data_IF_862223865715
#
_entry.id   IF_862223865715
#
_cell.length_a   1.000
_cell.length_b   1.000
_cell.length_c   1.000
_cell.angle_alpha   90.00
_cell.angle_beta   90.00
_cell.angle_gamma   90.00
#
_symmetry.space_group_name_H-M   'P 1'
#
loop_
_entity.id
_entity.type
_entity.pdbx_description
1 polymer ?
#
# COMPACT_ATOMS: atom_id res chain seq x y z
N UNK A 1 -14.52 10.51 34.94
CA UNK A 1 -14.46 10.84 33.60
C UNK A 1 -14.05 9.94 32.59
N UNK A 2 -15.88 9.55 31.92
CA UNK A 2 -14.92 8.56 30.85
C UNK A 2 -15.35 9.02 29.24
N UNK A 3 -13.91 8.94 28.39
CA UNK A 3 -14.09 9.39 27.37
C UNK A 3 -14.71 8.32 26.53
N UNK A 4 -16.42 9.11 26.15
CA UNK A 4 -16.61 7.55 25.55
C UNK A 4 -16.19 6.84 24.36
N UNK A 5 -16.95 5.91 24.06
CA UNK A 5 -16.38 5.38 22.84
C UNK A 5 -16.50 6.67 21.32
N UNK A 6 -15.51 6.60 20.31
CA UNK A 6 -15.34 7.43 19.77
C UNK A 6 -16.13 7.31 18.26
N UNK A 7 -17.22 8.03 18.60
CA UNK A 7 -18.33 8.10 17.46
C UNK A 7 -17.21 7.71 16.12
N UNK A 8 -17.99 6.73 15.43
CA UNK A 8 -17.49 6.59 13.91
C UNK A 8 -17.25 7.49 12.92
N UNK A 9 -15.55 7.67 12.40
CA UNK A 9 -15.83 9.38 12.39
C UNK A 9 -16.51 9.23 10.87
N UNK A 10 -17.09 10.66 10.23
CA UNK A 10 -17.81 10.58 9.34
C UNK A 10 -16.65 10.40 7.85
N UNK A 11 -16.01 9.23 7.60
CA UNK A 11 -14.49 8.76 7.15
C UNK A 11 -15.55 8.77 5.73
N UNK A 12 -15.22 9.65 4.13
CA UNK A 12 -15.15 9.59 3.11
C UNK A 12 -13.75 8.54 2.96
N UNK A 13 -14.26 7.35 2.98
CA UNK A 13 -12.55 6.71 2.70
C UNK A 13 -12.81 6.85 0.77
N UNK A 14 -11.45 7.03 0.52
CA UNK A 14 -10.91 6.96 -0.90
C UNK A 14 -10.55 5.19 -1.44
N UNK A 15 -10.48 4.77 -2.71
CA UNK A 15 -10.51 3.69 -3.28
C UNK A 15 -9.05 3.71 -2.73
N UNK A 16 -8.26 2.50 -2.52
CA UNK A 16 -7.06 2.31 -2.42
C UNK A 16 -6.62 2.67 -0.52
N UNK A 17 -6.97 3.52 -0.21
CA UNK A 17 -6.84 3.72 1.31
C UNK A 17 -7.21 2.88 2.05
N UNK A 18 -7.70 1.77 2.20
CA UNK A 18 -7.61 1.09 3.21
C UNK A 18 -6.88 -0.09 3.35
N UNK A 19 -5.90 -0.58 4.57
CA UNK A 19 -5.50 -1.87 4.38
C UNK A 19 -5.19 -2.45 6.08
N UNK A 20 -5.31 -3.81 5.94
CA UNK A 20 -5.23 -4.57 7.31
C UNK A 20 -3.71 -5.13 7.64
N UNK A 21 -3.57 -4.67 8.33
CA UNK A 21 -1.20 -4.55 9.03
C UNK A 21 -1.64 -4.98 10.16
N UNK A 22 -1.06 -6.11 11.12
CA UNK A 22 -0.75 -6.09 12.16
C UNK A 22 -1.70 -6.51 12.72
N UNK A 23 -2.59 -6.84 12.35
CA UNK A 23 -4.54 -7.43 13.14
C UNK A 23 -5.11 -6.16 13.33
N UNK A 24 -4.75 -4.93 12.69
CA UNK A 24 -5.81 -3.34 13.26
C UNK A 24 -6.24 -3.25 10.97
N UNK A 25 -6.91 -2.35 11.11
CA UNK A 25 -7.27 -1.92 9.93
C UNK A 25 -6.99 -0.13 9.67
N UNK A 26 -5.82 0.12 8.48
CA UNK A 26 -5.47 1.35 8.63
C UNK A 26 -5.83 1.97 7.67
N UNK A 27 -6.85 3.14 7.57
CA UNK A 27 -7.03 4.21 6.73
C UNK A 27 -7.01 5.32 6.40
N UNK A 28 -6.89 6.22 5.06
CA UNK A 28 -7.11 7.15 5.07
C UNK A 28 -8.22 8.17 4.47
N UNK A 29 -8.35 8.82 4.81
CA UNK A 29 -9.74 9.53 4.24
C UNK A 29 -8.71 11.13 3.37
N UNK A 30 -9.28 12.19 3.01
CA UNK A 30 -8.87 13.45 2.30
C UNK A 30 -7.70 14.15 3.00
N UNK A 31 -7.53 13.90 4.51
CA UNK A 31 -7.06 15.08 5.09
C UNK A 31 -5.73 13.79 6.27
N UNK A 32 -6.81 12.98 7.12
CA UNK A 32 -6.40 11.97 8.21
C UNK A 32 -6.83 10.72 7.85
N UNK A 33 -5.86 10.24 8.66
CA UNK A 33 -5.35 8.58 8.72
C UNK A 33 -5.66 8.20 9.65
N UNK A 34 -5.74 7.21 10.21
CA UNK A 34 -7.05 6.56 11.35
C UNK A 34 -6.35 4.92 11.28
N UNK A 35 -6.67 4.33 12.54
CA UNK A 35 -6.32 3.03 12.60
C UNK A 35 -7.30 2.40 13.38
N UNK A 36 -7.83 1.53 13.16
CA UNK A 36 -9.01 0.84 13.95
C UNK A 36 -8.52 -0.50 14.37
N UNK A 37 -8.52 -0.86 15.63
CA UNK A 37 -8.41 -1.89 16.26
C UNK A 37 -9.32 -3.05 17.04
N UNK A 38 -9.74 -4.06 15.92
CA UNK A 38 -10.44 -4.85 16.28
C UNK A 38 -11.27 -5.64 17.74
N UNK A 39 -10.08 -6.00 17.75
CA UNK A 39 -10.06 -6.35 19.53
C UNK A 39 -10.56 -5.88 20.67
N UNK A 40 -10.29 -4.29 20.39
CA UNK A 40 -10.55 -3.28 21.53
C UNK A 40 -11.71 -2.54 20.84
N UNK A 41 -12.41 -2.53 19.85
CA UNK A 41 -13.33 -1.55 19.17
C UNK A 41 -12.96 -0.49 19.58
N UNK A 42 -11.46 -0.03 19.13
CA UNK A 42 -11.52 1.94 19.29
C UNK A 42 -10.39 2.31 17.81
N UNK A 43 -10.65 3.50 18.00
CA UNK A 43 -10.06 4.08 16.93
C UNK A 43 -9.00 5.11 17.53
N UNK A 44 -8.09 5.02 16.94
CA UNK A 44 -6.77 5.68 17.37
C UNK A 44 -6.07 6.80 15.87
N UNK A 45 -5.74 7.71 15.96
CA UNK A 45 -5.08 8.64 14.94
C UNK A 45 -3.57 8.18 15.11
N UNK A 46 -2.67 8.40 13.89
CA UNK A 46 -1.12 8.08 13.99
C UNK A 46 -0.70 8.97 13.20
N UNK A 47 -0.08 10.29 13.69
CA UNK A 47 0.73 11.26 13.45
C UNK A 47 1.33 11.54 12.43
N UNK A 48 2.57 9.86 12.49
CA UNK A 48 3.55 9.67 11.43
C UNK A 48 2.71 9.13 10.02
N UNK A 49 2.02 8.20 10.55
CA UNK A 49 0.93 7.27 9.44
C UNK A 49 0.58 9.18 8.89
N UNK A 50 -0.03 10.00 9.30
CA UNK A 50 -0.76 11.21 8.50
C UNK A 50 0.58 12.27 7.70
N UNK A 51 1.78 11.65 8.35
CA UNK A 51 2.51 13.00 7.47
C UNK A 51 2.65 12.65 6.02
N UNK A 52 2.13 11.47 5.89
CA UNK A 52 2.25 10.96 4.33
C UNK A 52 0.73 10.88 3.27
N UNK A 53 0.27 11.14 2.22
CA UNK A 53 -0.59 11.39 1.81
C UNK A 53 -0.61 10.25 1.03
N UNK A 54 -0.68 8.74 1.30
CA UNK A 54 -0.63 7.11 0.85
C UNK A 54 -1.58 6.76 0.43
N UNK A 55 -1.75 6.54 -0.86
CA UNK A 55 -3.10 5.85 -1.91
C UNK A 55 -2.11 5.07 -2.65
N UNK A 56 -2.89 3.92 -3.22
CA UNK A 56 -3.00 2.97 -4.31
C UNK A 56 -1.89 1.98 -3.17
N UNK A 57 -2.06 1.58 -2.25
CA UNK A 57 -0.93 1.15 -1.74
C UNK A 57 -1.35 -0.73 -1.20
N UNK A 58 -0.43 -1.42 -1.18
CA UNK A 58 -0.01 -2.62 -0.60
C UNK A 58 0.48 -2.63 0.64
N UNK A 59 0.27 -3.68 1.15
CA UNK A 59 0.49 -4.67 2.37
C UNK A 59 1.61 -6.29 2.19
N UNK A 60 2.53 -6.23 2.20
CA UNK A 60 3.57 -7.35 2.51
C UNK A 60 4.44 -7.02 3.80
N UNK A 61 3.92 -8.52 4.65
CA UNK A 61 4.29 -9.02 5.66
C UNK A 61 4.44 -7.64 6.71
N UNK A 62 3.01 -7.42 6.55
CA UNK A 62 2.50 -6.43 7.71
C UNK A 62 3.37 -5.17 7.39
N UNK A 63 4.23 -4.46 6.50
CA UNK A 63 4.11 -3.38 6.34
C UNK A 63 3.42 -2.77 4.87
N UNK A 64 3.16 -1.22 4.94
CA UNK A 64 2.62 -0.90 4.36
C UNK A 64 3.17 -0.43 2.93
N UNK A 65 2.87 -0.40 1.51
CA UNK A 65 4.27 0.00 0.65
C UNK A 65 3.32 0.79 -0.41
N UNK A 66 3.85 2.38 -0.39
CA UNK A 66 3.20 3.32 -1.56
C UNK A 66 4.25 3.63 -2.47
N UNK A 67 3.88 4.23 -3.49
CA UNK A 67 4.84 5.13 -4.40
C UNK A 67 4.41 6.66 -3.76
N UNK A 68 5.76 7.38 -3.40
CA UNK A 68 5.58 8.72 -3.21
C UNK A 68 5.41 10.02 -4.45
N UNK A 69 4.35 10.06 -4.77
CA UNK A 69 4.53 10.71 -6.19
C UNK A 69 4.94 11.59 -6.15
N UNK A 70 5.64 12.90 -5.36
CA UNK A 70 6.19 13.61 -4.59
C UNK A 70 7.70 13.58 -4.79
N UNK A 71 7.77 12.53 -3.54
CA UNK A 71 9.43 12.29 -3.06
C UNK A 71 9.73 11.55 -4.57
N UNK A 72 9.25 11.01 -5.42
CA UNK A 72 9.65 9.75 -6.73
C UNK A 72 10.24 8.65 -6.34
N UNK A 73 9.60 8.39 -4.42
CA UNK A 73 10.54 7.19 -4.08
C UNK A 73 9.46 6.06 -4.18
N UNK A 74 9.56 4.73 -3.13
CA UNK A 74 9.02 3.85 -3.16
C UNK A 74 9.04 3.55 -1.51
N UNK A 75 8.07 3.96 -0.82
CA UNK A 75 7.80 4.03 0.66
C UNK A 75 7.20 3.17 1.16
N UNK A 76 7.39 2.60 2.39
CA UNK A 76 7.60 1.95 3.22
C UNK A 76 6.66 2.41 4.41
N UNK A 77 5.82 2.17 5.71
CA UNK A 77 5.38 2.43 6.53
C UNK A 77 5.64 1.13 7.73
N UNK A 78 6.37 0.94 8.58
CA UNK A 78 6.30 -0.01 9.66
C UNK A 78 5.59 0.39 11.02
N UNK A 79 4.68 -0.36 11.02
CA UNK A 79 3.11 -0.12 12.06
C UNK A 79 3.84 -0.51 13.28
N UNK A 80 4.66 -1.39 13.74
CA UNK A 80 5.68 -1.51 14.81
C UNK A 80 6.65 -0.29 15.29
N UNK A 81 7.77 -0.11 14.56
CA UNK A 81 7.83 1.26 14.52
C UNK A 81 7.16 2.94 14.84
N UNK A 82 6.48 2.42 14.10
CA UNK A 82 5.91 3.58 13.28
C UNK A 82 6.28 4.93 12.55
N UNK A 83 7.03 4.52 11.75
CA UNK A 83 8.06 5.07 11.05
C UNK A 83 8.18 4.55 9.53
N UNK A 84 8.38 5.87 8.48
CA UNK A 84 8.52 5.90 7.32
C UNK A 84 9.97 5.76 7.22
N UNK A 85 9.79 4.65 6.33
CA UNK A 85 11.15 4.60 5.52
C UNK A 85 11.51 5.05 4.14
N UNK A 86 12.54 4.73 3.04
CA UNK A 86 12.27 4.46 1.70
C UNK A 86 13.17 3.27 1.52
N UNK A 87 12.39 2.40 0.51
CA UNK A 87 12.99 1.31 0.11
C UNK A 87 14.37 1.45 -1.05
N UNK A 88 15.32 0.84 -0.01
CA UNK A 88 16.34 1.14 -0.85
C UNK A 88 16.87 0.39 -1.97
N UNK A 89 17.59 0.73 -3.18
CA UNK A 89 18.29 -0.53 -4.34
C UNK A 89 17.11 -0.48 -5.19
N UNK A 90 16.86 0.40 -5.29
CA UNK A 90 15.88 0.84 -6.85
C UNK A 90 15.97 2.04 -7.83
N UNK A 91 17.20 2.92 -7.31
CA UNK A 91 17.27 3.93 -7.34
C UNK A 91 17.65 4.43 -9.30
N UNK A 92 18.22 3.44 -9.53
CA UNK A 92 18.06 2.71 -11.32
C UNK A 92 16.62 3.29 -12.08
N UNK A 93 15.63 1.95 -11.34
CA UNK A 93 14.69 1.75 -11.54
C UNK A 93 13.23 2.60 -11.25
N UNK A 94 13.68 3.50 -10.60
CA UNK A 94 12.69 4.93 -10.52
C UNK A 94 13.56 6.02 -11.08
N UNK A 95 14.64 5.98 -12.00
CA UNK A 95 15.26 6.72 -12.41
C UNK A 95 15.14 6.87 -13.73
N UNK A 96 14.85 5.95 -14.30
CA UNK A 96 14.00 5.44 -15.52
C UNK A 96 12.71 5.88 -15.75
N UNK A 97 12.01 5.17 -14.62
CA UNK A 97 10.27 5.46 -14.47
C UNK A 97 10.77 7.68 -14.70
N UNK A 98 11.26 7.74 -13.86
CA UNK A 98 11.04 9.47 -13.78
C UNK A 98 11.65 10.25 -15.34
N UNK A 99 12.38 9.14 -16.11
CA UNK A 99 12.57 9.89 -17.24
C UNK A 99 12.22 9.42 -18.59
N UNK A 100 10.80 8.20 -18.75
CA UNK A 100 9.95 8.07 -19.54
C UNK A 100 8.70 8.28 -19.04
N UNK A 101 8.41 9.54 -18.03
CA UNK A 101 7.29 10.16 -17.89
C UNK A 101 6.08 9.12 -17.38
N UNK A 102 6.61 8.37 -16.30
CA UNK A 102 5.26 7.44 -15.41
C UNK A 102 4.19 8.00 -14.53
N UNK A 103 3.06 7.70 -15.00
CA UNK A 103 2.14 8.24 -14.38
C UNK A 103 1.52 7.35 -14.17
N UNK A 104 0.59 7.30 -12.93
CA UNK A 104 -0.53 6.41 -11.85
C UNK A 104 -0.21 5.15 -11.58
N UNK A 105 1.31 5.48 -10.70
CA UNK A 105 1.87 4.35 -9.66
C UNK A 105 1.03 3.35 -9.10
N UNK A 106 0.73 2.51 -8.77
CA UNK A 106 -0.07 1.64 -7.82
C UNK A 106 0.65 0.74 -7.61
N UNK A 107 0.81 0.24 -6.18
CA UNK A 107 1.37 -0.99 -5.36
C UNK A 107 0.75 -2.52 -5.19
N UNK A 108 0.91 -3.40 -5.35
CA UNK A 108 0.09 -4.41 -4.92
C UNK A 108 0.72 -5.43 -5.05
N UNK A 109 -0.02 -6.58 -3.66
CA UNK A 109 0.73 -7.74 -3.14
C UNK A 109 0.91 -8.61 -4.18
N UNK A 110 1.76 -9.71 -4.59
CA UNK A 110 1.00 -10.45 -5.29
C UNK A 110 2.04 -11.44 -5.08
N UNK A 111 1.91 -12.81 -4.55
CA UNK A 111 2.97 -14.17 -4.18
C UNK A 111 3.69 -13.62 -2.95
N UNK A 112 3.45 -12.87 -1.75
CA UNK A 112 4.15 -12.23 -0.85
C UNK A 112 5.48 -10.96 -1.18
N UNK A 113 5.04 -10.54 -2.68
CA UNK A 113 6.12 -9.55 -3.13
C UNK A 113 5.12 -8.39 -3.53
N UNK A 114 6.07 -7.09 -3.78
CA UNK A 114 5.45 -6.28 -4.70
C UNK A 114 5.89 -5.78 -5.94
N UNK A 115 4.48 -5.50 -6.49
CA UNK A 115 3.97 -5.29 -8.01
C UNK A 115 3.71 -4.00 -7.83
N UNK A 116 4.92 -2.91 -8.64
CA UNK A 116 4.77 -2.00 -9.32
C UNK A 116 3.79 -1.81 -10.57
N UNK A 117 2.71 -1.17 -10.61
CA UNK A 117 2.35 -0.79 -11.91
C UNK A 117 2.52 0.54 -12.36
N UNK A 118 2.43 1.20 -13.53
CA UNK A 118 2.86 2.30 -13.79
C UNK A 118 2.30 2.72 -15.27
N UNK A 119 2.12 3.86 -15.67
CA UNK A 119 2.15 4.15 -17.21
C UNK A 119 3.14 5.15 -18.05
N UNK A 120 3.46 5.10 -19.01
CA UNK A 120 4.75 5.54 -19.32
C UNK A 120 3.51 6.62 -20.23
N UNK A 121 4.11 8.39 -19.83
CA UNK A 121 3.72 8.95 -20.49
C UNK A 121 3.64 9.34 -22.43
N UNK A 122 5.09 8.40 -22.53
CA UNK A 122 4.92 8.52 -24.16
C UNK A 122 4.14 7.59 -25.22
N UNK A 123 3.64 6.50 -24.66
CA UNK A 123 2.84 5.38 -24.76
C UNK A 123 1.66 5.59 -24.82
N UNK A 124 0.42 6.08 -25.79
CA UNK A 124 -0.74 5.90 -25.71
C UNK A 124 -1.21 3.76 -25.47
N UNK A 125 -1.19 4.23 -24.25
CA UNK A 125 -2.13 2.82 -23.31
C UNK A 125 -1.28 1.41 -22.55
N UNK A 126 0.33 1.65 -22.87
CA UNK A 126 0.95 0.95 -22.65
C UNK A 126 0.97 0.91 -20.55
N UNK A 127 0.79 -0.37 -20.22
CA UNK A 127 1.09 -0.42 -18.60
C UNK A 127 2.00 -1.50 -18.92
N UNK A 128 2.72 -0.77 -17.83
CA UNK A 128 4.10 -1.41 -17.09
C UNK A 128 4.01 -1.97 -16.05
N UNK A 129 4.65 -2.86 -15.58
CA UNK A 129 4.78 -3.30 -14.17
C UNK A 129 5.74 -4.31 -13.90
N UNK A 130 6.51 -3.56 -12.75
CA UNK A 130 7.71 -4.27 -12.02
C UNK A 130 7.76 -4.96 -10.97
N UNK A 131 8.38 -6.69 -11.24
CA UNK A 131 7.64 -7.30 -9.35
C UNK A 131 9.21 -6.61 -8.98
N UNK A 132 8.77 -6.82 -7.30
CA UNK A 132 9.89 -6.03 -6.86
C UNK A 132 10.08 -7.01 -5.31
N UNK A 133 10.89 -8.01 -5.52
CA UNK A 133 11.58 -8.46 -4.36
C UNK A 133 11.92 -7.54 -3.17
N UNK A 134 11.40 -7.94 -1.65
CA UNK A 134 11.73 -7.16 -0.51
C UNK A 134 12.53 -7.79 0.60
N UNK A 135 13.80 -7.30 1.06
CA UNK A 135 14.57 -7.47 1.90
C UNK A 135 14.48 -6.75 3.29
N UNK A 136 14.12 -7.19 4.35
CA UNK A 136 14.49 -5.86 5.64
C UNK A 136 15.78 -6.72 6.44
N UNK A 137 16.38 -5.82 6.65
CA UNK A 137 17.58 -5.80 7.13
C UNK A 137 17.73 -5.48 8.97
N UNK A 138 18.73 -5.66 9.42
CA UNK A 138 18.91 -5.24 10.60
C UNK A 138 18.64 -3.64 11.08
N UNK A 139 17.65 -3.51 11.86
CA UNK A 139 17.46 -2.45 11.73
C UNK A 139 16.59 -1.12 11.28
N UNK A 140 15.54 -1.88 10.40
CA UNK A 140 14.48 -1.92 9.67
C UNK A 140 14.58 -0.94 8.40
N UNK A 141 15.71 -1.50 7.99
CA UNK A 141 16.18 -1.06 6.71
C UNK A 141 15.34 -2.29 5.73
N UNK A 142 15.14 -1.27 4.27
CA UNK A 142 14.27 -2.26 3.70
C UNK A 142 14.76 -1.99 2.28
N UNK A 143 15.49 -3.24 1.72
CA UNK A 143 15.92 -2.98 0.03
C UNK A 143 15.18 -3.92 -0.84
N UNK A 144 14.91 -3.51 -2.13
CA UNK A 144 14.16 -3.59 -3.03
C UNK A 144 14.98 -4.18 -4.27
N UNK A 145 14.73 -4.92 -4.71
CA UNK A 145 15.58 -5.59 -6.13
C UNK A 145 13.84 -5.63 -7.39
N UNK A 146 14.43 -5.09 -8.54
CA UNK A 146 13.28 -5.85 -9.58
C UNK A 146 13.65 -7.01 -10.31
N UNK A 147 12.99 -8.05 -10.02
CA UNK A 147 13.02 -9.62 -10.36
C UNK A 147 12.58 -9.58 -11.48
N UNK A 148 11.57 -8.92 -12.18
CA UNK A 148 10.80 -9.37 -13.26
C UNK A 148 10.58 -7.70 -13.79
N UNK A 149 10.51 -7.58 -15.28
CA UNK A 149 9.81 -6.21 -15.93
C UNK A 149 8.46 -6.72 -16.95
N UNK A 150 7.35 -6.13 -16.93
CA UNK A 150 7.07 -6.44 -17.97
C UNK A 150 6.00 -5.00 -18.68
N UNK A 151 6.34 -5.05 -19.80
CA UNK A 151 5.39 -4.33 -21.01
C UNK A 151 3.94 -4.75 -21.33
N UNK A 152 2.89 -4.47 -20.77
CA UNK A 152 1.57 -4.73 -21.37
C UNK A 152 1.38 -3.74 -22.53
N UNK A 153 1.50 -4.09 -23.82
CA UNK A 153 1.28 -3.06 -24.40
C UNK A 153 -0.22 -3.74 -24.66
N UNK A 154 -1.42 -2.68 -23.78
CA UNK A 154 -2.82 -3.15 -24.15
C UNK A 154 -3.16 -1.45 -24.98
N UNK A 155 -3.49 -2.17 -26.00
CA UNK A 155 -3.91 -1.22 -27.27
C UNK A 155 -5.26 -0.41 -26.36
N UNK A 156 -4.95 0.69 -25.90
CA UNK A 156 -5.84 2.09 -25.90
C UNK A 156 -7.42 1.50 -25.23
N UNK A 157 -7.03 0.98 -23.74
CA UNK A 157 -7.95 0.76 -22.81
C UNK A 157 -7.86 1.28 -21.54
N UNK A 158 -8.70 2.11 -20.70
CA UNK A 158 -9.14 2.51 -19.83
C UNK A 158 -9.24 1.22 -18.79
N UNK A 159 -8.23 0.98 -18.10
CA UNK A 159 -8.17 -0.46 -16.91
C UNK A 159 -8.10 0.25 -15.28
N UNK A 160 -9.25 -0.42 -14.51
CA UNK A 160 -9.32 -0.25 -13.40
C UNK A 160 -8.17 -1.56 -12.51
N UNK A 161 -7.46 -1.33 -11.61
CA UNK A 161 -6.71 -2.02 -11.39
C UNK A 161 -7.72 -2.36 -9.35
N UNK A 162 -8.46 -3.00 -9.64
CA UNK A 162 -9.30 -3.32 -8.20
C UNK A 162 -8.19 -4.32 -7.45
N UNK A 163 -8.34 -3.72 -6.22
CA UNK A 163 -8.31 -5.54 -5.28
C UNK A 163 -9.12 -5.68 -4.55
N UNK A 164 -9.30 -7.27 -5.16
CA UNK A 164 -10.20 -8.21 -4.30
C UNK A 164 -10.06 -8.26 -3.34
N UNK A 165 -10.75 -8.10 -2.42
CA UNK A 165 -10.53 -8.82 -0.97
C UNK A 165 -10.92 -10.24 -1.27
N UNK A 166 -9.80 -10.96 -0.19
CA UNK A 166 -10.47 -12.68 -0.26
C UNK A 166 -11.16 -12.73 1.10
N UNK A 167 -12.39 -13.31 0.65
CA UNK A 167 -13.15 -13.72 1.88
C UNK A 167 -12.78 -14.83 2.19
N UNK A 168 -11.50 -15.34 3.51
CA UNK A 168 -11.95 -16.07 3.73
C UNK A 168 -12.59 -16.89 5.24
N UNK A 169 -13.87 -17.49 4.75
CA UNK A 169 -14.42 -18.39 5.47
C UNK A 169 -14.07 -18.97 6.66
N UNK A 170 -13.95 -18.80 7.94
CA UNK A 170 -13.27 -19.45 8.82
C UNK A 170 -14.88 -20.37 8.98
N UNK A 171 -14.17 -21.80 8.73
CA UNK A 171 -15.46 -22.50 8.88
C UNK A 171 -14.80 -23.16 9.98
N UNK A 172 -15.47 -22.45 11.52
CA UNK A 172 -15.64 -22.94 13.03
C UNK A 172 -17.22 -23.41 12.59
N UNK A 173 -17.18 -24.57 12.32
CA UNK A 173 -18.85 -25.21 12.62
C UNK A 173 -18.56 -25.84 14.30
N UNK A 174 -19.34 -25.24 15.30
CA UNK A 174 -19.40 -25.45 16.66
C UNK A 174 -20.91 -26.93 16.29
N UNK A 175 -20.80 -27.86 16.09
CA UNK A 175 -21.39 -29.04 16.33
C UNK A 175 -21.82 -28.64 17.66
N UNK A 176 -22.58 -28.03 18.46
CA UNK A 176 -23.90 -28.70 19.44
C UNK A 176 -24.86 -29.61 18.83
N UNK A 177 -24.56 -30.22 20.13
CA UNK A 177 -25.71 -31.62 20.17
C UNK A 177 -25.31 -32.74 19.42
#
# INVERSE_FOLDING_TARGET
MWEGPMTVPGMKIRNGCLVVMAGKMYMRDLQKSFVYNPKESTWETDEVLNSMEWENVCVVDDVLYFYDYFGKELRAYDPEHKCWGVVKGLDDFLAEMRRVGCFWPVTVSYTCKLVLFFRKQESTGEICCAKISLDRHKGGQIWGKVDQRCHLALLAGHFILTKSLDVVLDSTTHSFL
#
